data_IF_913278954567
#
_entry.id   IF_913278954567
#
_cell.length_a   1.000
_cell.length_b   1.000
_cell.length_c   1.000
_cell.angle_alpha   90.00
_cell.angle_beta   90.00
_cell.angle_gamma   90.00
#
_symmetry.space_group_name_H-M   'P 1'
#
loop_
_entity.id
_entity.type
_entity.pdbx_description
1 polymer ?
#
# COMPACT_ATOMS: atom_id res chain seq x y z
N UNK A 1 -8.82 -34.78 -10.48
CA UNK A 1 -8.07 -33.33 -11.43
C UNK A 1 -9.64 -33.21 -11.96
N UNK A 2 -9.36 -31.68 -10.95
CA UNK A 2 -10.39 -30.61 -10.76
C UNK A 2 -10.19 -29.98 -12.38
N UNK A 3 -11.61 -29.71 -12.72
CA UNK A 3 -11.08 -29.78 -14.18
C UNK A 3 -11.18 -27.92 -14.21
N UNK A 4 -10.48 -26.86 -14.88
CA UNK A 4 -10.47 -25.06 -14.85
C UNK A 4 -11.42 -25.25 -15.77
N UNK A 5 -12.12 -23.93 -15.53
CA UNK A 5 -13.14 -23.27 -16.15
C UNK A 5 -12.47 -22.38 -17.14
N UNK A 6 -13.23 -22.29 -19.14
CA UNK A 6 -12.87 -21.58 -19.66
C UNK A 6 -12.69 -20.30 -18.90
N UNK A 7 -12.89 -19.69 -17.61
CA UNK A 7 -13.07 -18.53 -16.89
C UNK A 7 -11.67 -17.84 -16.26
N UNK A 8 -10.87 -19.98 -15.56
CA UNK A 8 -10.02 -19.37 -15.12
C UNK A 8 -8.64 -19.30 -16.12
N UNK A 9 -8.85 -19.76 -17.38
CA UNK A 9 -7.92 -19.65 -18.14
C UNK A 9 -8.19 -17.82 -18.96
N UNK A 10 -8.93 -17.52 -19.32
CA UNK A 10 -9.61 -16.25 -19.18
C UNK A 10 -8.67 -15.42 -18.22
N UNK A 11 -8.57 -15.63 -16.69
CA UNK A 11 -7.83 -14.70 -15.40
C UNK A 11 -6.60 -14.79 -15.82
N UNK A 12 -6.00 -16.11 -16.05
CA UNK A 12 -4.38 -16.34 -16.39
C UNK A 12 -4.07 -15.34 -17.63
N UNK A 13 -4.62 -15.05 -18.35
CA UNK A 13 -4.23 -14.58 -20.02
C UNK A 13 -4.82 -12.92 -19.66
N UNK A 14 -5.45 -12.20 -19.16
CA UNK A 14 -5.74 -11.10 -18.00
C UNK A 14 -4.43 -10.54 -17.42
N UNK A 15 -4.11 -11.60 -16.59
CA UNK A 15 -3.08 -11.27 -15.60
C UNK A 15 -1.76 -10.75 -16.00
N UNK A 16 -1.59 -11.84 -17.03
CA UNK A 16 -0.41 -12.07 -18.04
C UNK A 16 -0.39 -10.71 -18.65
N UNK A 17 -1.12 -10.19 -19.54
CA UNK A 17 -1.32 -9.06 -20.24
C UNK A 17 -1.08 -7.49 -18.97
N UNK A 18 -1.40 -8.03 -17.95
CA UNK A 18 -1.31 -6.83 -16.75
C UNK A 18 0.36 -6.81 -16.41
N UNK A 19 0.51 -8.07 -16.14
CA UNK A 19 2.03 -8.13 -16.23
C UNK A 19 3.27 -7.12 -17.19
N UNK A 20 2.38 -7.67 -18.23
CA UNK A 20 3.30 -7.31 -19.44
C UNK A 20 3.07 -5.58 -19.31
N UNK A 21 1.86 -5.07 -19.09
CA UNK A 21 1.60 -3.72 -19.39
C UNK A 21 2.40 -2.59 -17.94
N UNK A 22 2.29 -3.55 -16.75
CA UNK A 22 3.02 -2.93 -15.60
C UNK A 22 4.37 -2.75 -15.86
N UNK A 23 5.44 -4.08 -16.42
CA UNK A 23 6.90 -3.97 -16.39
C UNK A 23 7.50 -3.28 -17.66
N UNK A 24 6.45 -2.74 -18.10
CA UNK A 24 7.02 -2.30 -20.03
C UNK A 24 7.09 -0.90 -19.97
N UNK A 25 8.13 -0.37 -19.90
CA UNK A 25 8.48 1.23 -19.96
C UNK A 25 8.30 2.38 -20.75
N UNK A 26 7.98 1.55 -21.89
CA UNK A 26 7.61 1.79 -23.29
C UNK A 26 5.87 1.91 -23.49
N UNK A 27 4.81 1.77 -22.24
CA UNK A 27 3.51 1.60 -21.78
C UNK A 27 3.47 2.92 -20.88
N UNK A 28 2.76 4.07 -21.22
CA UNK A 28 2.69 5.47 -19.90
C UNK A 28 2.73 5.03 -18.91
N UNK A 29 2.71 5.62 -17.97
CA UNK A 29 2.81 5.91 -16.55
C UNK A 29 1.87 5.29 -15.96
N UNK A 30 0.41 6.04 -16.33
CA UNK A 30 -0.60 6.09 -15.75
C UNK A 30 -1.53 4.37 -15.82
N UNK A 31 -1.02 3.85 -16.99
CA UNK A 31 -1.45 2.16 -17.69
C UNK A 31 -0.52 1.63 -16.44
N UNK A 32 0.97 1.63 -16.60
CA UNK A 32 1.73 1.06 -15.26
C UNK A 32 1.32 0.83 -14.42
N UNK A 33 1.08 1.81 -13.68
CA UNK A 33 0.90 2.29 -12.30
C UNK A 33 -0.52 1.32 -12.04
N UNK A 34 -1.31 1.81 -13.15
CA UNK A 34 -2.97 1.13 -12.75
C UNK A 34 -2.84 -0.74 -12.89
N UNK A 35 -1.83 -0.79 -14.12
CA UNK A 35 -1.89 -2.83 -13.68
C UNK A 35 -0.98 -3.07 -12.97
N UNK A 36 0.09 -2.28 -11.90
CA UNK A 36 0.72 -2.82 -11.12
C UNK A 36 -0.20 -3.35 -9.96
N UNK A 37 -1.74 -1.85 -9.68
CA UNK A 37 -2.61 -1.70 -8.61
C UNK A 37 -3.84 -2.99 -8.78
N UNK A 38 -4.14 -3.17 -9.74
CA UNK A 38 -4.90 -4.45 -9.89
C UNK A 38 -4.20 -5.80 -9.79
N UNK A 39 -3.28 -5.66 -10.39
CA UNK A 39 -2.18 -7.35 -9.85
C UNK A 39 -1.95 -7.50 -8.55
N UNK A 40 -2.10 -6.53 -7.34
CA UNK A 40 -1.77 -6.08 -6.23
C UNK A 40 -3.06 -6.24 -5.88
N UNK A 41 -3.74 -5.81 -5.65
CA UNK A 41 -5.37 -6.34 -5.83
C UNK A 41 -5.69 -7.83 -5.60
N UNK A 42 -5.59 -8.21 -6.73
CA UNK A 42 -5.32 -9.58 -7.32
C UNK A 42 -4.88 -10.65 -6.67
N UNK A 43 -3.66 -10.39 -5.46
CA UNK A 43 -3.25 -11.32 -4.68
C UNK A 43 -2.05 -11.60 -6.39
N UNK A 44 -1.94 -11.06 -7.58
CA UNK A 44 -0.94 -11.75 -8.65
C UNK A 44 0.18 -10.92 -8.34
N UNK A 45 0.59 -9.70 -7.67
CA UNK A 45 2.11 -9.20 -7.08
C UNK A 45 1.95 -9.53 -5.73
N UNK A 46 3.29 -9.73 -4.95
CA UNK A 46 3.31 -9.16 -3.94
C UNK A 46 3.52 -7.80 -3.51
N UNK A 47 3.49 -7.04 -2.23
CA UNK A 47 3.65 -5.92 -1.82
C UNK A 47 5.28 -5.54 -2.41
N UNK A 48 6.09 -6.61 -1.87
CA UNK A 48 7.48 -6.41 -2.32
C UNK A 48 7.40 -5.92 -4.04
N UNK A 49 6.96 -6.81 -4.56
CA UNK A 49 6.96 -6.56 -5.97
C UNK A 49 6.32 -5.28 -6.87
N UNK A 50 5.73 -5.17 -5.62
CA UNK A 50 4.79 -4.02 -5.95
C UNK A 50 5.57 -2.50 -6.56
N UNK A 51 6.22 -2.88 -4.72
CA UNK A 51 7.11 -1.54 -3.99
C UNK A 51 8.35 -1.27 -4.98
N UNK A 52 9.20 -2.72 -5.99
CA UNK A 52 9.92 -2.80 -6.59
C UNK A 52 9.61 -2.14 -8.02
N UNK A 53 8.42 -2.06 -8.37
CA UNK A 53 7.67 -1.44 -9.60
C UNK A 53 7.55 -0.29 -9.51
N UNK A 54 7.28 0.30 -8.31
CA UNK A 54 7.14 1.86 -8.00
C UNK A 54 8.59 2.18 -7.87
N UNK A 55 9.71 1.77 -7.59
CA UNK A 55 10.69 1.97 -7.46
C UNK A 55 11.89 2.31 -8.67
N UNK A 56 11.01 1.72 -9.27
CA UNK A 56 11.25 1.47 -10.85
C UNK A 56 11.43 2.89 -11.32
N UNK A 57 9.55 3.04 -11.60
CA UNK A 57 9.50 4.18 -11.85
C UNK A 57 9.49 5.17 -11.84
N UNK A 58 9.43 5.80 -10.24
CA UNK A 58 9.86 6.76 -9.15
C UNK A 58 11.85 6.93 -9.58
N UNK A 59 12.43 6.17 -10.29
CA UNK A 59 13.99 6.48 -10.16
C UNK A 59 13.86 7.85 -10.87
N UNK A 60 15.32 8.36 -10.35
CA UNK A 60 15.75 9.30 -11.46
C UNK A 60 15.85 9.66 -12.50
N UNK A 61 16.29 9.01 -13.32
CA UNK A 61 16.17 8.57 -14.84
C UNK A 61 14.59 8.34 -15.08
N UNK A 62 13.65 8.62 -14.76
CA UNK A 62 12.23 8.94 -15.51
C UNK A 62 11.65 10.20 -15.59
N UNK A 63 11.19 10.69 -16.32
CA UNK A 63 10.57 12.52 -16.32
C UNK A 63 9.47 12.44 -15.14
N UNK A 64 9.80 13.28 -14.32
CA UNK A 64 8.94 13.50 -13.45
C UNK A 64 7.10 14.00 -13.62
N UNK A 65 6.87 13.99 -14.51
CA UNK A 65 5.67 13.60 -15.55
C UNK A 65 4.95 12.56 -15.34
N UNK A 66 5.71 11.29 -15.95
CA UNK A 66 5.41 10.32 -16.31
C UNK A 66 5.83 9.38 -14.70
N UNK A 67 6.74 9.74 -13.81
CA UNK A 67 6.71 9.41 -12.25
C UNK A 67 4.97 9.65 -11.93
N UNK A 68 4.78 11.16 -11.76
CA UNK A 68 3.53 11.38 -11.14
C UNK A 68 2.26 10.65 -12.28
N UNK A 69 2.14 10.43 -13.48
CA UNK A 69 1.30 9.63 -13.93
C UNK A 69 1.46 8.37 -13.33
N UNK A 70 2.30 7.79 -13.21
CA UNK A 70 2.18 6.65 -12.47
C UNK A 70 1.71 6.64 -11.15
N UNK A 71 2.24 7.38 -10.45
CA UNK A 71 1.66 7.40 -9.00
C UNK A 71 0.22 7.28 -9.45
N UNK A 72 -0.28 8.16 -10.22
CA UNK A 72 -1.66 8.49 -10.64
C UNK A 72 -2.60 7.05 -10.11
N UNK A 73 -1.99 6.41 -11.72
CA UNK A 73 -2.35 5.41 -12.05
C UNK A 73 -2.51 4.02 -10.76
N UNK A 74 -2.01 4.21 -9.89
CA UNK A 74 -1.37 3.32 -8.98
C UNK A 74 -2.12 3.92 -7.94
N UNK A 75 -2.02 5.22 -7.32
CA UNK A 75 -2.79 4.92 -6.51
C UNK A 75 -4.45 5.95 -6.51
N UNK A 76 -4.52 6.74 -7.84
CA UNK A 76 -5.70 7.33 -8.22
C UNK A 76 -7.03 6.78 -8.63
N UNK A 77 -7.63 5.36 -7.54
CA UNK A 77 -8.89 4.67 -7.51
C UNK A 77 -9.62 5.56 -6.61
N UNK A 78 -10.86 5.75 -7.12
CA UNK A 78 -11.25 6.60 -5.81
C UNK A 78 -12.32 5.40 -4.92
N UNK A 79 -11.94 4.18 -4.97
CA UNK A 79 -12.11 3.51 -3.96
C UNK A 79 -10.69 2.80 -3.33
N UNK A 80 -10.17 3.28 -2.73
CA UNK A 80 -9.29 2.72 -1.53
C UNK A 80 -7.98 2.72 -1.72
N UNK A 81 -7.18 3.68 -2.75
CA UNK A 81 -5.94 3.41 -3.39
C UNK A 81 -5.31 4.16 -2.19
N UNK A 82 -5.94 5.30 -1.49
CA UNK A 82 -5.46 6.24 -1.01
C UNK A 82 -4.80 5.16 0.45
N UNK A 83 -5.60 4.14 0.52
CA UNK A 83 -5.71 3.40 2.28
C UNK A 83 -4.50 2.58 2.54
N UNK A 84 -3.90 2.39 0.65
CA UNK A 84 -2.62 1.21 0.96
C UNK A 84 -1.68 2.13 0.88
N UNK A 85 -1.30 3.27 0.89
CA UNK A 85 -0.55 4.31 1.08
C UNK A 85 -0.77 4.43 2.78
N UNK A 86 -1.75 4.12 3.35
CA UNK A 86 -1.56 4.60 5.06
C UNK A 86 -0.79 2.99 5.33
N UNK A 87 -0.94 1.98 5.24
CA UNK A 87 -1.03 0.83 5.28
C UNK A 87 0.66 0.67 5.25
N UNK A 88 0.85 0.78 4.03
CA UNK A 88 2.25 0.24 3.72
C UNK A 88 3.33 1.89 3.59
N UNK A 89 3.90 1.91 4.93
CA UNK A 89 5.19 2.83 5.32
C UNK A 89 6.09 2.55 4.06
N UNK A 90 6.67 1.92 3.18
CA UNK A 90 7.55 1.78 2.13
C UNK A 90 6.62 1.99 0.91
N UNK A 91 5.62 1.90 0.54
CA UNK A 91 5.58 2.66 -0.34
C UNK A 91 5.36 3.99 0.04
N UNK A 92 4.54 4.58 1.01
CA UNK A 92 4.95 6.01 1.79
C UNK A 92 6.34 6.61 1.56
N UNK A 93 7.09 5.68 1.54
CA UNK A 93 8.77 6.54 1.77
C UNK A 93 9.20 6.31 0.35
N UNK A 94 8.55 5.44 -0.46
CA UNK A 94 9.38 6.12 -2.00
C UNK A 94 8.04 6.85 -2.80
N UNK A 95 7.41 7.42 -2.48
CA UNK A 95 6.73 8.60 -2.67
C UNK A 95 7.36 9.97 -2.47
N UNK A 96 7.60 9.52 -1.30
CA UNK A 96 7.92 11.28 0.01
C UNK A 96 9.39 11.16 -0.32
N UNK A 97 10.17 9.72 -0.53
CA UNK A 97 11.59 10.03 -1.53
C UNK A 97 11.98 11.00 -2.88
N UNK A 98 10.91 10.52 -3.45
CA UNK A 98 10.93 10.99 -4.69
C UNK A 98 10.36 12.42 -4.75
N UNK A 99 9.13 12.76 -4.39
CA UNK A 99 8.71 13.74 -4.37
C UNK A 99 9.81 14.42 -3.42
N UNK A 100 10.29 14.07 -2.71
CA UNK A 100 11.27 15.19 -1.77
C UNK A 100 12.93 15.72 -2.73
N UNK A 101 12.63 15.19 -3.96
CA UNK A 101 14.18 14.64 -5.13
C UNK A 101 13.77 15.44 -6.48
N UNK A 102 11.98 15.95 -6.67
CA UNK A 102 11.55 16.65 -7.73
C UNK A 102 12.62 17.82 -7.50
N UNK A 103 13.50 18.56 -8.55
CA UNK A 103 13.86 19.96 -8.98
C UNK A 103 12.61 20.91 -8.64
N UNK A 104 12.86 21.61 -7.92
CA UNK A 104 11.72 23.20 -7.98
C UNK A 104 10.77 23.20 -9.12
N UNK A 105 11.80 23.75 -10.20
CA UNK A 105 10.98 24.04 -11.87
C UNK A 105 10.23 22.76 -12.07
N UNK A 106 10.38 21.44 -12.05
CA UNK A 106 9.68 20.20 -12.26
C UNK A 106 8.79 20.68 -11.59
N UNK A 107 8.49 20.42 -10.14
CA UNK A 107 7.68 20.30 -8.97
C UNK A 107 6.37 20.92 -9.65
N UNK A 108 6.83 22.13 -9.88
CA UNK A 108 5.08 22.66 -10.14
C UNK A 108 4.50 22.31 -11.67
N UNK A 109 5.11 21.31 -12.38
CA UNK A 109 4.16 20.92 -13.26
C UNK A 109 3.79 19.22 -13.08
N UNK A 110 4.51 18.37 -12.26
CA UNK A 110 3.80 17.37 -11.50
C UNK A 110 2.79 18.11 -10.43
N UNK A 111 2.56 18.69 -9.46
CA UNK A 111 1.71 19.45 -8.66
C UNK A 111 0.56 19.53 -9.22
N UNK A 112 -0.34 19.85 -10.12
CA UNK A 112 -1.75 19.71 -10.55
C UNK A 112 -1.70 18.36 -10.37
N UNK A 113 -1.30 17.36 -10.99
CA UNK A 113 -1.71 16.26 -11.21
C UNK A 113 -1.79 15.30 -9.66
N UNK A 114 -1.15 15.51 -9.18
CA UNK A 114 -0.90 14.85 -7.37
C UNK A 114 -1.68 15.36 -6.59
N UNK A 115 -2.31 16.87 -6.75
CA UNK A 115 -2.96 17.46 -6.13
C UNK A 115 -4.75 17.08 -6.28
N UNK A 116 -4.71 16.83 -7.46
CA UNK A 116 -5.88 15.50 -8.76
C UNK A 116 -5.88 14.46 -7.92
N UNK A 117 -5.39 13.95 -7.78
CA UNK A 117 -4.94 12.17 -7.36
C UNK A 117 -5.89 12.48 -5.77
N UNK A 118 -4.25 12.90 -5.04
CA UNK A 118 -4.47 12.95 -3.31
C UNK A 118 -6.14 13.75 -3.20
N UNK A 119 -6.37 14.93 -3.55
CA UNK A 119 -7.65 15.29 -2.89
C UNK A 119 -9.07 14.45 -3.70
N UNK A 120 -8.81 13.49 -4.41
CA UNK A 120 -9.72 12.62 -4.67
C UNK A 120 -10.03 11.49 -3.19
N UNK A 121 -9.64 11.31 -2.74
CA UNK A 121 -9.09 10.74 -1.41
C UNK A 121 -10.27 10.96 -0.25
N UNK A 122 -10.64 10.14 0.56
CA UNK A 122 -11.42 10.36 1.78
C UNK A 122 -10.78 11.11 2.66
N UNK A 123 -11.43 12.51 3.49
CA UNK A 123 -11.00 13.12 4.01
C UNK A 123 -10.29 12.68 5.50
N UNK A 124 -10.34 11.21 5.86
CA UNK A 124 -9.56 10.81 6.43
C UNK A 124 -8.28 10.19 6.15
N UNK A 125 -8.87 9.69 5.47
CA UNK A 125 -7.58 9.33 4.96
C UNK A 125 -6.09 10.34 4.58
N UNK A 126 -7.19 11.74 3.61
CA UNK A 126 -6.06 12.74 3.69
C UNK A 126 -5.51 13.43 5.12
N UNK A 127 -5.90 13.12 5.89
CA UNK A 127 -5.69 13.43 7.38
C UNK A 127 -4.62 12.67 7.93
N UNK A 128 -4.76 11.37 7.89
CA UNK A 128 -3.95 10.47 8.49
C UNK A 128 -2.47 10.75 7.51
N UNK A 129 -2.67 10.21 6.15
CA UNK A 129 -1.32 10.59 5.33
C UNK A 129 -0.54 12.51 5.80
N UNK A 130 -1.07 13.61 5.89
CA UNK A 130 -0.77 14.23 6.28
C UNK A 130 0.15 14.30 7.51
N UNK A 131 -0.41 13.11 8.69
CA UNK A 131 0.20 13.36 10.06
C UNK A 131 1.08 12.58 9.72
N UNK A 132 1.20 11.52 8.86
CA UNK A 132 2.49 10.86 8.45
C UNK A 132 3.44 11.58 7.58
N UNK A 133 3.15 11.91 6.56
CA UNK A 133 4.26 12.84 6.16
C UNK A 133 4.78 13.87 7.34
N UNK A 134 4.31 14.43 8.20
CA UNK A 134 4.35 15.44 9.34
C UNK A 134 5.56 14.68 10.57
N UNK A 135 5.46 13.20 10.49
CA UNK A 135 6.20 12.52 11.33
C UNK A 135 7.40 12.23 10.21
N UNK A 136 7.68 12.50 9.07
CA UNK A 136 8.64 12.04 8.39
C UNK A 136 9.16 10.67 8.24
N UNK A 137 10.06 10.09 7.83
CA UNK A 137 10.53 9.19 7.56
C UNK A 137 10.94 8.37 9.03
N UNK A 138 10.59 6.88 9.44
CA UNK A 138 10.54 6.68 10.66
C UNK A 138 12.60 6.09 10.50
N UNK A 139 12.92 6.78 11.65
CA UNK A 139 14.72 5.77 11.64
C UNK A 139 15.00 4.76 11.27
N UNK A 140 15.07 4.27 10.05
CA UNK A 140 15.75 3.17 9.82
C UNK A 140 16.80 2.63 10.73
N UNK A 141 16.11 1.58 11.82
CA UNK A 141 16.82 1.04 12.76
C UNK A 141 17.63 -0.59 12.51
N UNK A 142 19.11 0.15 12.25
CA UNK A 142 19.97 -1.26 12.08
C UNK A 142 20.21 -1.48 13.31
N UNK A 143 19.11 -2.69 14.14
CA UNK A 143 19.49 -3.43 15.01
C UNK A 143 18.12 -3.18 16.07
N UNK A 144 17.30 -4.19 16.01
CA UNK A 144 16.01 -3.99 17.23
C UNK A 144 16.97 -4.41 18.48
N UNK A 145 17.78 -3.84 19.14
CA UNK A 145 17.67 -3.82 20.92
C UNK A 145 17.09 -3.29 21.59
N UNK A 146 15.51 -3.76 21.56
CA UNK A 146 15.33 -3.73 22.92
C UNK A 146 14.79 -1.66 23.16
N UNK A 147 15.09 -0.68 22.15
CA UNK A 147 13.90 0.50 22.94
C UNK A 147 13.05 0.91 22.43
N UNK A 148 11.89 0.57 23.30
CA UNK A 148 10.82 0.76 22.81
C UNK A 148 10.36 2.06 22.14
N UNK A 149 9.95 2.58 20.83
CA UNK A 149 9.83 3.78 19.79
C UNK A 149 8.77 4.21 20.69
N UNK A 150 8.34 4.88 21.75
CA UNK A 150 7.12 5.08 22.13
C UNK A 150 6.33 6.36 21.31
N UNK A 151 5.19 5.58 20.58
CA UNK A 151 4.31 6.36 19.97
C UNK A 151 3.79 7.60 21.61
N UNK A 152 3.74 8.96 20.74
CA UNK A 152 3.09 9.46 21.80
C UNK A 152 2.04 9.49 22.35
N UNK A 153 1.67 8.65 24.01
CA UNK A 153 -0.06 8.55 23.98
C UNK A 153 0.02 6.96 24.46
N UNK A 154 1.19 5.91 24.26
CA UNK A 154 1.51 4.77 24.79
C UNK A 154 2.59 4.52 25.63
N UNK A 155 2.23 3.86 26.94
CA UNK A 155 3.48 3.54 27.98
C UNK A 155 4.45 2.53 27.47
N UNK A 156 5.20 2.29 28.37
CA UNK A 156 6.52 1.57 27.62
C UNK A 156 6.57 0.18 27.66
N UNK A 157 6.16 -0.39 26.61
CA UNK A 157 6.26 -1.79 26.17
C UNK A 157 4.64 -2.31 26.59
N UNK A 158 4.84 -3.46 26.44
CA UNK A 158 3.14 -3.85 26.74
C UNK A 158 2.70 -4.44 28.04
N UNK A 159 1.88 -3.76 28.17
CA UNK A 159 1.12 -3.83 29.87
C UNK A 159 0.10 -5.20 29.80
N UNK A 160 0.83 -5.80 30.68
CA UNK A 160 0.32 -7.51 30.32
C UNK A 160 -0.35 -8.10 31.25
N UNK A 161 -0.70 -6.75 32.12
CA UNK A 161 -2.10 -6.83 33.50
C UNK A 161 -3.45 -6.36 32.43
N UNK A 162 -3.63 -5.27 31.95
CA UNK A 162 -4.15 -5.38 30.90
C UNK A 162 -4.66 -6.11 29.14
N UNK A 163 -3.53 -6.78 28.86
CA UNK A 163 -3.41 -8.08 28.08
C UNK A 163 -3.83 -8.99 28.73
N UNK A 164 -4.09 -9.58 29.56
CA UNK A 164 -4.53 -10.26 30.42
C UNK A 164 -6.19 -10.50 30.33
N UNK A 165 -6.58 -9.15 31.07
CA UNK A 165 -7.79 -8.83 30.66
C UNK A 165 -8.90 -8.82 29.64
N UNK A 166 -7.71 -9.00 28.54
CA UNK A 166 -8.92 -9.28 27.28
C UNK A 166 -8.43 -10.00 26.81
N UNK A 167 -7.67 -11.60 26.97
CA UNK A 167 -7.51 -12.30 26.62
C UNK A 167 -8.84 -13.52 26.08
N UNK A 168 -9.62 -13.49 27.03
CA UNK A 168 -11.15 -14.15 26.70
C UNK A 168 -11.79 -13.75 25.48
N UNK A 169 -11.92 -12.29 25.75
CA UNK A 169 -12.45 -11.89 24.42
C UNK A 169 -11.99 -12.14 23.46
N UNK A 170 -10.35 -11.82 23.16
CA UNK A 170 -9.82 -12.38 21.92
C UNK A 170 -9.91 -13.35 21.92
N UNK A 171 -10.08 -14.23 22.35
CA UNK A 171 -10.40 -15.75 22.15
C UNK A 171 -11.48 -16.03 21.57
N UNK A 172 -12.70 -15.04 22.24
CA UNK A 172 -13.85 -14.90 21.60
C UNK A 172 -14.29 -14.64 19.68
N UNK A 173 -13.31 -13.52 19.73
CA UNK A 173 -13.32 -12.82 18.76
C UNK A 173 -12.93 -13.54 17.70
N UNK A 174 -11.72 -14.05 17.67
CA UNK A 174 -10.73 -14.43 17.04
C UNK A 174 -10.86 -16.21 16.93
N UNK A 175 -11.24 -16.94 17.56
CA UNK A 175 -11.17 -18.34 17.44
C UNK A 175 -12.63 -18.59 17.16
N UNK A 176 -13.78 -17.69 17.10
CA UNK A 176 -15.35 -17.87 16.42
C UNK A 176 -15.75 -18.59 17.38
N UNK A 177 -17.43 -18.03 17.73
CA UNK A 177 -17.96 -18.81 18.75
C UNK A 177 -18.16 -19.99 18.55
N UNK A 178 -17.59 -20.87 19.31
CA UNK A 178 -17.74 -22.13 19.90
C UNK A 178 -19.05 -22.39 19.56
N UNK A 179 -19.61 -22.98 18.29
CA UNK A 179 -20.68 -23.77 17.87
C UNK A 179 -21.12 -24.80 19.18
N UNK A 180 -22.08 -24.90 19.55
CA UNK A 180 -22.54 -25.68 20.42
C UNK A 180 -22.78 -26.86 19.77
N UNK A 181 -21.97 -27.88 20.47
CA UNK A 181 -22.36 -29.12 19.76
C UNK A 181 -23.10 -29.61 20.01
N UNK A 182 -23.96 -30.32 18.38
CA UNK A 182 -25.18 -30.87 18.81
C UNK A 182 -24.57 -32.46 19.21
N UNK A 183 -25.20 -32.39 20.38
CA UNK A 183 -25.63 -33.90 21.13
C UNK A 183 -26.88 -34.04 20.54
N UNK A 184 -26.26 -35.20 19.29
CA UNK A 184 -27.13 -36.29 18.86
C UNK A 184 -27.27 -37.40 19.99
N UNK A 185 -27.88 -37.94 20.62
CA UNK A 185 -28.23 -39.45 20.92
C UNK A 185 -28.95 -39.23 21.94
#
# INVERSE_FOLDING_TARGET
PTGATPADGLRDRWSAVLRKLAGRDTVVGLIRGRATRLLLDDGGLTEDEAARLMGLALSPGTPPTDAAAWIEGFVGGASGGGMLLVHDERLLALVDTWLSGVPADTFTDVLPLLRRTFSAFEPGVRRTLGELARRGPAPEHPGSDGADHGCPGFGPGLDTDRADAVEQVLHLLLAGAATPAEASA
#
